data_IF_167119110402
#
_entry.id   IF_167119110402
#
_cell.length_a   1.000
_cell.length_b   1.000
_cell.length_c   1.000
_cell.angle_alpha   90.00
_cell.angle_beta   90.00
_cell.angle_gamma   90.00
#
_symmetry.space_group_name_H-M   'P 1'
#
loop_
_entity.id
_entity.type
_entity.pdbx_description
1 polymer ?
#
# COMPACT_ATOMS: atom_id res chain seq x y z
N UNK A 1 -30.28 16.39 22.03
CA UNK A 1 -30.63 14.87 22.38
C UNK A 1 -30.05 13.73 21.98
N UNK A 2 -29.18 13.32 21.86
CA UNK A 2 -29.06 12.43 21.57
C UNK A 2 -29.52 10.91 20.72
N UNK A 3 -29.82 10.90 19.68
CA UNK A 3 -30.96 9.74 19.21
C UNK A 3 -30.97 8.73 19.45
N UNK A 4 -31.84 7.60 19.95
CA UNK A 4 -31.67 5.87 19.52
C UNK A 4 -30.76 5.14 18.72
N UNK A 5 -30.64 6.11 17.38
CA UNK A 5 -30.24 6.03 16.43
C UNK A 5 -28.29 6.25 16.71
N UNK A 6 -28.29 7.45 17.09
CA UNK A 6 -26.78 7.47 17.93
C UNK A 6 -26.85 6.35 18.63
N UNK A 7 -27.43 6.04 19.24
CA UNK A 7 -27.22 4.44 20.82
C UNK A 7 -26.75 3.24 19.49
N UNK A 8 -27.36 2.85 18.09
CA UNK A 8 -27.53 2.24 17.61
C UNK A 8 -26.21 1.81 16.38
N UNK A 9 -25.63 3.38 15.97
CA UNK A 9 -24.33 3.60 15.56
C UNK A 9 -23.29 3.22 16.45
N UNK A 10 -23.46 3.41 17.77
CA UNK A 10 -22.27 2.33 18.52
C UNK A 10 -22.41 1.31 19.23
N UNK A 11 -23.52 0.18 18.33
CA UNK A 11 -23.66 -0.91 18.48
C UNK A 11 -22.90 -1.91 17.27
N UNK A 12 -22.72 -1.31 16.53
CA UNK A 12 -21.94 -2.04 15.09
C UNK A 12 -20.85 -1.91 15.25
N UNK A 13 -19.93 -0.99 15.75
CA UNK A 13 -18.38 -0.94 15.97
C UNK A 13 -17.90 -0.65 14.97
N UNK A 14 -17.40 1.03 14.36
CA UNK A 14 -17.19 2.06 15.54
C UNK A 14 -17.18 3.19 14.87
N UNK A 15 -18.52 4.22 15.23
CA UNK A 15 -18.61 5.26 14.89
C UNK A 15 -17.80 6.69 15.51
N UNK A 16 -17.36 7.60 14.89
CA UNK A 16 -17.11 8.96 15.76
C UNK A 16 -17.84 10.13 15.54
N UNK A 17 -18.65 10.69 16.67
CA UNK A 17 -19.67 11.13 17.06
C UNK A 17 -19.09 12.71 16.45
N UNK A 18 -19.48 13.56 15.44
CA UNK A 18 -18.99 14.82 15.79
C UNK A 18 -19.84 15.97 14.94
N UNK A 19 -19.49 17.35 15.36
CA UNK A 19 -20.22 18.71 15.48
C UNK A 19 -19.44 19.30 14.13
N UNK A 20 -19.98 19.46 12.85
CA UNK A 20 -19.03 20.21 11.87
C UNK A 20 -19.37 21.73 11.53
N UNK A 21 -20.23 21.93 12.58
CA UNK A 21 -20.64 23.81 12.83
C UNK A 21 -19.68 23.96 13.96
N UNK A 22 -19.42 23.36 15.05
CA UNK A 22 -18.36 23.72 16.08
C UNK A 22 -17.16 23.24 16.36
N UNK A 23 -16.63 22.18 15.29
CA UNK A 23 -15.69 21.27 15.50
C UNK A 23 -15.52 20.01 16.54
N UNK A 24 -16.53 20.15 17.07
CA UNK A 24 -16.84 19.17 17.97
C UNK A 24 -16.33 17.79 18.07
N UNK A 25 -15.32 16.93 18.63
CA UNK A 25 -15.04 15.65 18.01
C UNK A 25 -14.30 15.36 16.71
N UNK A 26 -14.18 16.46 16.05
CA UNK A 26 -12.62 16.47 14.79
C UNK A 26 -11.28 15.61 15.06
N UNK A 27 -11.08 15.71 16.86
CA UNK A 27 -10.29 15.26 16.58
C UNK A 27 -9.56 13.80 16.90
N UNK A 28 -11.20 13.49 17.64
CA UNK A 28 -11.29 11.81 17.37
C UNK A 28 -11.35 11.00 16.41
N UNK A 29 -12.40 11.89 16.05
CA UNK A 29 -12.34 11.22 14.50
C UNK A 29 -11.05 11.49 13.87
N UNK A 30 -10.12 12.11 13.80
CA UNK A 30 -9.21 11.96 13.25
C UNK A 30 -8.13 10.95 13.58
N UNK A 31 -7.97 10.77 15.07
CA UNK A 31 -7.62 9.67 15.75
C UNK A 31 -8.04 8.09 15.32
N UNK A 32 -9.32 8.30 15.15
CA UNK A 32 -10.17 7.22 14.54
C UNK A 32 -9.80 6.82 13.10
N UNK A 33 -9.21 8.08 12.21
CA UNK A 33 -8.92 7.49 10.97
C UNK A 33 -7.68 7.21 11.07
N UNK A 34 -6.54 7.81 11.36
CA UNK A 34 -5.46 7.38 12.27
C UNK A 34 -5.24 5.84 12.10
N UNK A 35 -5.76 5.11 12.97
CA UNK A 35 -6.41 3.63 13.60
C UNK A 35 -6.80 2.66 12.07
N UNK A 36 -7.50 3.10 11.71
CA UNK A 36 -8.14 2.94 11.05
C UNK A 36 -7.80 2.59 9.38
N UNK A 37 -6.57 3.17 9.19
CA UNK A 37 -5.49 3.27 8.09
C UNK A 37 -4.47 1.63 8.38
N UNK A 38 -4.71 1.44 7.59
CA UNK A 38 -3.79 0.00 7.60
C UNK A 38 -2.29 0.39 7.77
N UNK A 39 -1.39 -0.09 7.74
CA UNK A 39 -0.53 0.26 7.51
C UNK A 39 -0.38 -0.46 6.43
N UNK A 40 -0.09 -0.27 5.16
CA UNK A 40 0.35 -1.02 3.64
C UNK A 40 1.61 -1.32 4.09
N UNK A 41 1.05 -2.99 3.83
CA UNK A 41 2.48 -4.06 4.46
C UNK A 41 3.24 -3.80 3.31
N UNK A 42 4.44 -3.54 3.59
CA UNK A 42 5.51 -4.26 2.30
C UNK A 42 5.89 -5.03 1.98
N UNK A 43 5.53 -5.44 0.08
CA UNK A 43 5.97 -6.87 0.14
C UNK A 43 7.41 -6.54 -0.76
N UNK A 44 8.12 -7.43 -1.53
CA UNK A 44 8.80 -8.18 -2.19
C UNK A 44 8.38 -8.69 -3.04
N UNK A 45 8.93 -8.15 -3.81
CA UNK A 45 8.45 -8.09 -5.61
C UNK A 45 9.15 -7.70 -6.61
N UNK A 46 9.02 -8.85 -7.85
CA UNK A 46 9.92 -8.43 -8.77
C UNK A 46 9.07 -7.96 -10.24
N UNK A 47 9.67 -7.09 -10.76
CA UNK A 47 8.54 -6.28 -11.99
C UNK A 47 9.30 -5.81 -13.00
N UNK A 48 8.71 -5.68 -14.17
CA UNK A 48 9.08 -5.72 -15.30
C UNK A 48 8.65 -4.90 -16.22
N UNK A 49 9.21 -3.92 -16.73
CA UNK A 49 8.84 -2.58 -17.25
C UNK A 49 9.47 -2.39 -19.00
N UNK A 50 8.76 -2.05 -19.93
CA UNK A 50 9.01 -1.74 -21.03
C UNK A 50 9.58 -0.39 -21.04
N UNK A 51 10.67 -0.17 -21.87
CA UNK A 51 11.63 1.16 -21.53
C UNK A 51 10.65 2.49 -21.74
N UNK A 52 9.54 1.92 -22.32
CA UNK A 52 8.62 3.19 -22.12
C UNK A 52 7.80 3.50 -20.86
N UNK A 53 8.35 2.89 -19.85
CA UNK A 53 7.24 2.58 -18.83
C UNK A 53 7.92 3.60 -17.74
N UNK A 54 8.97 4.33 -17.84
CA UNK A 54 9.76 5.35 -16.92
C UNK A 54 8.63 5.74 -15.77
N UNK A 55 7.34 6.26 -16.20
CA UNK A 55 6.55 7.06 -14.81
C UNK A 55 6.10 5.44 -13.91
N UNK A 56 5.85 4.61 -14.33
CA UNK A 56 5.91 3.35 -13.27
C UNK A 56 7.02 3.00 -12.97
N UNK A 57 8.03 2.95 -13.56
CA UNK A 57 9.21 3.22 -12.63
C UNK A 57 9.87 4.12 -11.89
N UNK A 58 9.31 5.38 -11.73
CA UNK A 58 9.70 6.39 -11.15
C UNK A 58 9.12 6.06 -9.92
N UNK A 59 7.92 5.80 -9.77
CA UNK A 59 7.03 5.22 -8.61
C UNK A 59 7.37 4.18 -7.74
N UNK A 60 8.37 3.28 -8.30
CA UNK A 60 8.94 2.25 -7.44
C UNK A 60 10.29 2.88 -6.78
N UNK A 61 11.02 3.95 -7.77
CA UNK A 61 11.63 4.49 -6.68
C UNK A 61 11.24 5.89 -5.79
N UNK A 62 10.24 6.43 -5.89
CA UNK A 62 9.65 7.24 -4.71
C UNK A 62 9.25 6.48 -3.89
N UNK A 63 8.24 5.42 -3.95
CA UNK A 63 7.56 5.08 -3.13
C UNK A 63 7.83 3.52 -2.36
N UNK A 64 9.26 3.17 -2.61
CA UNK A 64 9.87 2.05 -2.20
C UNK A 64 11.12 1.64 -2.05
N UNK A 65 11.61 0.73 -1.75
CA UNK A 65 12.81 0.21 -1.76
C UNK A 65 13.49 -0.60 -2.86
N UNK A 66 14.37 -0.12 -3.95
CA UNK A 66 14.90 -0.79 -4.91
C UNK A 66 16.02 -1.97 -4.63
N UNK A 67 16.26 -3.09 -4.76
CA UNK A 67 17.41 -4.10 -4.04
C UNK A 67 17.84 -4.75 -5.12
N UNK A 68 17.54 -4.61 -6.58
CA UNK A 68 18.05 -5.30 -7.56
C UNK A 68 17.75 -4.54 -9.09
N UNK A 69 18.16 -4.13 -9.96
CA UNK A 69 17.53 -4.00 -11.41
C UNK A 69 18.89 -4.61 -12.23
N UNK A 70 18.15 -5.04 -13.28
CA UNK A 70 18.74 -5.47 -14.28
C UNK A 70 18.24 -5.04 -15.71
N UNK A 71 18.42 -4.59 -16.31
CA UNK A 71 18.48 -4.01 -17.85
C UNK A 71 18.82 -5.01 -18.59
N UNK A 72 18.04 -4.98 -20.02
CA UNK A 72 18.26 -6.03 -20.52
C UNK A 72 17.58 -5.91 -22.06
N UNK A 73 17.83 -6.62 -23.25
CA UNK A 73 17.09 -5.60 -24.27
C UNK A 73 16.09 -5.38 -24.70
N UNK A 74 15.22 -4.33 -24.46
CA UNK A 74 13.78 -3.87 -24.43
C UNK A 74 13.15 -3.62 -23.44
N UNK A 75 13.97 -4.17 -21.77
CA UNK A 75 13.17 -4.33 -20.65
C UNK A 75 13.74 -4.08 -19.60
N UNK A 76 13.81 -3.60 -18.79
CA UNK A 76 13.92 -3.42 -17.09
C UNK A 76 13.34 -4.62 -16.06
N UNK A 77 14.08 -5.05 -15.60
CA UNK A 77 13.55 -5.75 -14.42
C UNK A 77 14.27 -5.18 -13.21
N UNK A 78 13.26 -4.89 -12.00
CA UNK A 78 13.41 -4.71 -10.65
C UNK A 78 13.11 -5.63 -9.61
N UNK A 79 13.95 -5.99 -8.78
CA UNK A 79 13.50 -6.30 -7.68
C UNK A 79 13.84 -4.89 -6.87
N UNK A 80 12.13 -5.33 -6.15
CA UNK A 80 11.86 -3.70 -5.15
C UNK A 80 10.64 -4.48 -3.83
N UNK A 81 11.11 -3.51 -2.78
CA UNK A 81 10.15 -3.78 -1.81
C UNK A 81 9.23 -2.34 -1.30
N UNK A 82 8.09 -2.99 -2.10
CA UNK A 82 7.12 -1.90 -2.30
C UNK A 82 5.70 -1.83 -0.86
N UNK A 83 5.01 -0.79 -0.97
CA UNK A 83 3.57 -1.33 -0.16
C UNK A 83 2.75 -1.92 -1.08
N UNK A 84 1.62 -2.81 -0.57
CA UNK A 84 0.91 -3.79 -1.41
C UNK A 84 -0.29 -2.94 -1.84
N UNK A 85 -0.85 -1.65 -1.79
CA UNK A 85 -1.50 -0.85 -2.69
C UNK A 85 -0.65 -0.19 -3.66
N UNK A 86 0.66 0.27 -3.67
CA UNK A 86 1.66 -0.04 -5.33
C UNK A 86 1.75 -0.96 -5.47
N UNK A 87 2.10 -1.96 -4.98
CA UNK A 87 1.88 -3.43 -5.99
C UNK A 87 0.53 -4.05 -6.27
N UNK A 88 -0.32 -3.67 -5.75
CA UNK A 88 -1.26 -3.87 -6.36
C UNK A 88 -2.07 -3.09 -7.86
N UNK A 89 -1.50 -1.27 -7.79
CA UNK A 89 -1.32 -0.56 -9.04
C UNK A 89 -0.76 -1.07 -10.11
N UNK A 90 0.50 -1.85 -9.42
CA UNK A 90 1.72 -2.55 -10.63
C UNK A 90 1.37 -3.90 -11.27
N UNK A 91 0.14 -4.65 -10.71
CA UNK A 91 0.00 -5.82 -10.84
C UNK A 91 0.20 -6.29 -12.64
N UNK A 92 -0.11 -5.51 -13.33
CA UNK A 92 0.37 -5.62 -14.79
C UNK A 92 1.85 -6.00 -15.27
N UNK A 93 2.47 -5.52 -14.31
CA UNK A 93 4.47 -5.33 -14.63
C UNK A 93 4.61 -6.57 -13.74
N UNK A 94 4.06 -6.63 -12.81
CA UNK A 94 4.30 -8.23 -11.59
C UNK A 94 4.76 -9.00 -12.84
N UNK A 95 6.09 -9.83 -12.54
CA UNK A 95 6.70 -11.13 -13.13
C UNK A 95 6.54 -12.17 -12.04
N UNK A 96 6.76 -13.38 -11.98
CA UNK A 96 6.91 -14.55 -11.02
C UNK A 96 8.58 -14.22 -10.82
N UNK A 97 8.59 -14.31 -9.10
CA UNK A 97 9.94 -14.50 -8.42
C UNK A 97 10.20 -15.52 -8.98
N UNK A 98 11.24 -16.30 -9.32
CA UNK A 98 11.98 -17.64 -9.58
C UNK A 98 12.16 -17.60 -8.24
N UNK A 99 11.91 -18.81 -7.58
CA UNK A 99 12.23 -18.96 -6.02
C UNK A 99 14.34 -19.14 -6.32
N UNK A 100 14.61 -18.56 -5.34
CA UNK A 100 16.20 -18.39 -5.19
C UNK A 100 16.20 -20.20 -5.44
N UNK A 101 17.37 -20.27 -5.89
CA UNK A 101 17.36 -21.75 -5.73
C UNK A 101 18.36 -22.57 -4.66
N UNK A 102 17.52 -23.15 -3.68
CA UNK A 102 17.42 -23.51 -2.59
C UNK A 102 19.26 -23.63 -2.43
N UNK A 103 19.94 -23.18 -1.62
CA UNK A 103 21.26 -23.31 -1.08
C UNK A 103 21.45 -24.51 -0.91
N UNK A 104 22.12 -25.72 -1.48
CA UNK A 104 22.08 -27.07 -1.46
C UNK A 104 23.54 -26.64 -0.23
N UNK A 105 23.11 -26.48 1.12
CA UNK A 105 23.91 -26.94 2.15
C UNK A 105 25.37 -27.75 1.86
N UNK A 106 26.52 -27.91 1.57
CA UNK A 106 27.57 -28.89 1.51
C UNK A 106 27.47 -28.84 2.69
#
# INVERSE_FOLDING_TARGET
MLSDADKLTLRSGEGVLISASSGEGIDDLLLAVDRALPIDPVERVRLRFLQKQGKELSWVYESGRVIGRKDRAGFISVDAELPQSLVARLAKSKIPMEPLPAIAGS
#
